data_IF_794050593604
#
_entry.id   IF_794050593604
#
_cell.length_a   1.000
_cell.length_b   1.000
_cell.length_c   1.000
_cell.angle_alpha   90.00
_cell.angle_beta   90.00
_cell.angle_gamma   90.00
#
_symmetry.space_group_name_H-M   'P 1'
#
loop_
_entity.id
_entity.type
_entity.pdbx_description
1 polymer ?
#
# COMPACT_ATOMS: atom_id res chain seq x y z
N UNK A 1 -5.80 -12.06 22.18
CA UNK A 1 -7.09 -10.67 22.88
C UNK A 1 -7.81 -11.31 22.62
N UNK A 2 -8.82 -10.35 21.54
CA UNK A 2 -10.01 -10.51 21.04
C UNK A 2 -10.60 -12.15 21.55
N UNK A 3 -9.79 -12.86 21.39
CA UNK A 3 -10.56 -14.37 21.36
C UNK A 3 -10.86 -15.01 22.82
N UNK A 4 -9.96 -14.54 23.93
CA UNK A 4 -9.91 -14.89 25.22
C UNK A 4 -11.02 -13.78 25.85
N UNK A 5 -11.71 -12.88 25.09
CA UNK A 5 -12.73 -11.57 25.50
C UNK A 5 -14.02 -12.01 24.75
N UNK A 6 -13.81 -12.55 23.51
CA UNK A 6 -14.80 -12.95 23.24
C UNK A 6 -15.70 -14.09 23.61
N UNK A 7 -17.24 -13.78 23.86
CA UNK A 7 -18.13 -14.77 24.74
C UNK A 7 -17.72 -14.68 26.43
N UNK A 8 -16.84 -13.66 26.85
CA UNK A 8 -16.69 -13.83 28.50
C UNK A 8 -18.27 -12.81 28.81
N UNK A 9 -19.00 -13.26 29.48
CA UNK A 9 -19.99 -12.76 29.74
C UNK A 9 -19.64 -12.02 31.06
N UNK A 10 -18.90 -12.61 31.97
CA UNK A 10 -18.61 -11.93 33.75
C UNK A 10 -17.17 -11.72 33.43
N UNK A 11 -16.09 -11.10 34.45
CA UNK A 11 -15.21 -10.54 34.74
C UNK A 11 -13.81 -11.82 35.08
N UNK A 12 -14.74 -13.05 35.80
CA UNK A 12 -14.52 -14.21 36.14
C UNK A 12 -13.80 -14.96 35.14
N UNK A 13 -14.33 -15.17 34.05
CA UNK A 13 -14.68 -16.12 33.29
C UNK A 13 -13.26 -15.58 32.05
N UNK A 14 -12.96 -14.36 32.16
CA UNK A 14 -12.07 -14.03 31.08
C UNK A 14 -10.60 -14.22 32.37
N UNK A 15 -10.44 -13.85 33.50
CA UNK A 15 -9.34 -14.02 34.33
C UNK A 15 -9.05 -15.89 34.48
N UNK A 16 -10.33 -16.25 34.29
CA UNK A 16 -9.80 -18.29 34.20
C UNK A 16 -9.10 -18.41 33.45
N UNK A 17 -9.50 -17.73 32.02
CA UNK A 17 -9.17 -18.25 30.92
C UNK A 17 -7.86 -17.75 30.66
N UNK A 18 -7.42 -16.71 31.36
CA UNK A 18 -6.12 -15.75 30.97
C UNK A 18 -5.14 -16.72 31.76
N UNK A 19 -5.39 -17.20 32.90
CA UNK A 19 -4.96 -17.63 33.99
C UNK A 19 -4.69 -19.25 33.35
N UNK A 20 -5.44 -19.88 32.82
CA UNK A 20 -5.19 -21.27 32.30
C UNK A 20 -4.14 -20.93 31.03
N UNK A 21 -4.45 -19.67 29.94
CA UNK A 21 -3.45 -20.01 29.41
C UNK A 21 -1.72 -19.38 30.05
N UNK A 22 -1.96 -19.00 30.82
CA UNK A 22 -0.39 -18.36 31.62
C UNK A 22 0.09 -19.71 32.94
N UNK A 23 -0.82 -20.56 32.84
CA UNK A 23 -0.47 -21.80 33.99
C UNK A 23 0.02 -22.94 32.76
N UNK A 24 -0.10 -22.75 31.42
CA UNK A 24 0.04 -23.80 30.16
C UNK A 24 1.68 -23.21 29.65
N UNK A 25 1.73 -21.73 29.67
CA UNK A 25 3.25 -21.31 29.80
C UNK A 25 3.88 -21.79 30.58
N UNK A 26 3.49 -21.25 31.51
CA UNK A 26 4.40 -21.74 32.89
C UNK A 26 4.96 -23.35 33.11
N UNK A 27 3.92 -24.10 32.87
CA UNK A 27 4.09 -25.56 32.83
C UNK A 27 5.22 -26.04 31.67
N UNK A 28 5.53 -25.10 30.06
CA UNK A 28 6.34 -25.71 29.35
C UNK A 28 7.79 -25.53 29.81
N UNK A 29 7.98 -25.11 31.05
CA UNK A 29 9.36 -24.85 31.43
C UNK A 29 10.52 -23.87 30.62
N UNK A 30 10.16 -22.75 29.87
CA UNK A 30 10.49 -21.74 29.40
C UNK A 30 10.40 -22.09 27.91
N UNK A 31 10.15 -23.04 27.32
CA UNK A 31 9.79 -23.24 25.82
C UNK A 31 8.97 -22.37 25.01
N UNK A 32 7.74 -21.72 26.17
CA UNK A 32 6.99 -21.28 25.31
C UNK A 32 7.30 -19.45 25.28
N UNK A 33 7.21 -18.84 24.88
CA UNK A 33 7.25 -16.92 24.74
C UNK A 33 6.40 -16.52 24.59
N UNK A 34 5.68 -15.52 25.73
CA UNK A 34 4.25 -15.13 25.25
C UNK A 34 4.73 -13.72 24.47
N UNK A 35 3.82 -13.63 23.45
CA UNK A 35 3.72 -12.23 22.83
C UNK A 35 2.83 -11.59 23.11
N UNK A 36 2.77 -10.41 23.64
CA UNK A 36 1.63 -9.49 24.10
C UNK A 36 1.41 -8.03 23.12
N UNK A 37 1.09 -7.97 22.07
CA UNK A 37 0.44 -6.92 21.84
C UNK A 37 -0.10 -5.36 22.33
N UNK A 38 0.02 -4.51 22.40
CA UNK A 38 -0.40 -3.50 23.01
C UNK A 38 -0.35 -3.65 24.79
N UNK A 39 0.67 -4.41 25.09
CA UNK A 39 0.61 -4.34 26.39
C UNK A 39 0.07 -3.40 27.64
N UNK A 40 0.08 -2.25 27.26
CA UNK A 40 -0.21 -0.96 28.01
C UNK A 40 -2.10 -1.36 28.49
N UNK A 41 -2.77 -2.22 27.18
CA UNK A 41 -4.06 -2.27 26.98
C UNK A 41 -4.33 -3.49 29.09
N UNK A 42 -3.59 -4.29 28.91
CA UNK A 42 -3.77 -5.79 29.68
C UNK A 42 -2.76 -4.84 31.46
N UNK A 43 -2.22 -4.13 31.21
CA UNK A 43 -1.58 -3.08 32.25
C UNK A 43 -2.64 -1.70 33.10
N UNK A 44 -2.78 -1.25 32.02
CA UNK A 44 -3.73 -0.24 32.22
C UNK A 44 -4.81 -0.45 32.42
N UNK A 45 -5.60 -1.22 32.34
CA UNK A 45 -7.07 -1.69 32.19
C UNK A 45 -7.58 -1.10 33.95
N UNK A 46 -7.19 -1.28 35.06
CA UNK A 46 -7.06 -1.16 36.46
C UNK A 46 -7.09 -0.02 36.78
N UNK A 47 -7.52 1.20 36.04
CA UNK A 47 -7.96 2.57 37.05
C UNK A 47 -9.46 2.80 36.48
N UNK A 48 -9.93 2.07 35.45
CA UNK A 48 -11.54 2.40 35.35
C UNK A 48 -12.11 1.73 36.20
N UNK A 49 -13.30 2.27 36.67
CA UNK A 49 -14.15 0.42 37.34
C UNK A 49 -14.84 0.12 37.01
N UNK A 50 -14.58 -1.36 36.81
CA UNK A 50 -15.21 -2.02 36.23
C UNK A 50 -13.68 -3.29 35.34
N UNK A 51 -12.76 -2.50 34.72
CA UNK A 51 -12.45 -2.77 33.60
C UNK A 51 -11.18 -4.24 34.63
N UNK A 52 -10.77 -4.89 33.90
CA UNK A 52 -10.12 -6.14 34.11
C UNK A 52 -8.64 -5.83 34.17
N UNK A 53 -8.21 -6.14 35.30
CA UNK A 53 -6.73 -5.57 35.34
C UNK A 53 -5.82 -7.26 35.36
N UNK A 54 -5.69 -7.85 34.12
CA UNK A 54 -4.84 -8.81 34.09
C UNK A 54 -3.54 -8.57 34.01
N UNK A 55 -2.68 -7.61 34.65
CA UNK A 55 -1.31 -7.21 34.96
C UNK A 55 -1.18 -7.61 36.47
N UNK A 56 -2.55 -7.22 37.32
CA UNK A 56 -2.00 -8.51 38.28
C UNK A 56 -1.47 -10.24 38.41
N UNK A 57 -2.04 -10.44 37.44
CA UNK A 57 -1.90 -11.82 37.25
C UNK A 57 -0.68 -11.91 36.62
N UNK A 58 0.24 -11.42 35.85
CA UNK A 58 1.35 -11.15 35.17
C UNK A 58 2.35 -11.02 36.14
N UNK A 59 2.29 -10.12 36.80
CA UNK A 59 3.20 -9.37 37.88
C UNK A 59 3.78 -9.94 38.80
N UNK A 60 3.28 -11.21 39.10
CA UNK A 60 3.58 -12.33 40.23
C UNK A 60 4.94 -13.20 39.50
N UNK A 61 4.20 -13.53 38.23
CA UNK A 61 4.92 -14.57 37.42
C UNK A 61 5.94 -14.03 36.83
N UNK A 62 6.03 -13.01 36.28
CA UNK A 62 7.37 -12.41 35.91
C UNK A 62 8.10 -12.23 36.79
N UNK A 63 7.55 -11.92 38.12
CA UNK A 63 9.05 -11.49 39.24
C UNK A 63 9.52 -12.46 39.37
N UNK A 64 8.80 -13.63 39.36
CA UNK A 64 9.62 -15.08 39.96
C UNK A 64 10.42 -15.68 38.59
N UNK A 65 10.66 -14.99 37.51
CA UNK A 65 10.85 -15.65 36.10
C UNK A 65 10.22 -16.71 35.94
N UNK A 66 8.95 -16.87 36.06
CA UNK A 66 8.03 -17.92 35.59
C UNK A 66 7.52 -18.07 33.91
N UNK A 67 7.91 -16.66 33.76
CA UNK A 67 7.14 -16.09 32.17
C UNK A 67 8.09 -15.24 31.22
N UNK A 68 8.46 -16.41 30.33
CA UNK A 68 9.38 -15.64 29.33
C UNK A 68 8.20 -14.55 28.76
N UNK A 69 8.27 -12.87 28.48
CA UNK A 69 7.43 -12.48 27.92
C UNK A 69 7.87 -11.49 27.27
N UNK A 70 7.90 -11.10 25.38
CA UNK A 70 7.76 -9.83 25.00
C UNK A 70 6.32 -9.21 24.64
N UNK A 71 6.55 -7.67 25.06
CA UNK A 71 5.42 -6.60 25.05
C UNK A 71 5.76 -5.87 24.19
N UNK A 72 4.80 -5.39 23.17
CA UNK A 72 5.03 -4.52 22.25
C UNK A 72 4.00 -3.42 22.71
N UNK A 73 4.25 -2.06 22.60
CA UNK A 73 3.73 -0.93 23.11
C UNK A 73 4.27 0.53 22.30
N UNK A 74 3.44 1.63 22.10
CA UNK A 74 4.24 2.92 21.93
C UNK A 74 4.79 3.42 22.79
N UNK A 75 5.85 4.24 22.81
CA UNK A 75 6.39 5.39 23.81
C UNK A 75 5.54 5.98 24.88
N UNK A 76 4.97 6.53 24.09
CA UNK A 76 3.43 7.04 25.21
C UNK A 76 2.59 6.45 26.34
N UNK A 77 2.35 5.76 25.73
CA UNK A 77 2.15 4.49 26.65
C UNK A 77 2.75 3.80 27.81
N UNK A 78 3.99 3.36 26.87
CA UNK A 78 5.49 3.00 27.70
C UNK A 78 5.48 3.76 29.45
N UNK A 79 5.82 4.97 28.47
CA UNK A 79 5.86 6.17 30.06
C UNK A 79 4.62 6.22 30.70
N UNK A 80 3.65 6.22 30.02
CA UNK A 80 2.05 6.16 31.23
C UNK A 80 2.12 4.97 32.13
N UNK A 81 1.98 3.61 31.24
CA UNK A 81 1.41 2.73 31.92
C UNK A 81 2.77 2.00 32.31
N UNK A 82 3.75 1.77 31.61
CA UNK A 82 4.87 0.54 32.14
C UNK A 82 5.76 1.49 33.43
N UNK A 83 6.60 2.52 32.71
CA UNK A 83 7.45 3.31 33.49
C UNK A 83 7.00 3.51 34.98
N UNK A 84 6.00 3.99 35.04
CA UNK A 84 5.32 4.60 36.35
C UNK A 84 4.97 3.59 36.88
N UNK A 85 5.47 2.07 36.49
CA UNK A 85 4.62 1.12 37.72
C UNK A 85 6.45 0.11 37.97
N UNK A 86 6.62 0.26 39.02
CA UNK A 86 8.09 0.01 39.48
C UNK A 86 8.34 -1.66 39.33
N UNK A 87 7.01 -2.29 39.56
CA UNK A 87 7.47 -3.60 39.14
C UNK A 87 7.76 -4.08 37.81
N UNK A 88 7.04 -3.05 36.77
CA UNK A 88 7.09 -3.74 35.59
C UNK A 88 8.39 -3.37 35.29
N UNK A 89 8.77 -1.98 35.25
CA UNK A 89 9.84 -1.34 35.18
C UNK A 89 10.74 -1.91 35.36
N UNK A 90 11.54 -2.64 36.52
CA UNK A 90 12.28 -3.53 36.35
C UNK A 90 12.24 -5.07 35.95
N UNK A 91 11.39 -5.40 34.78
CA UNK A 91 10.96 -6.83 34.38
C UNK A 91 11.01 -6.45 33.06
N UNK A 92 10.22 -5.63 32.65
CA UNK A 92 10.69 -5.64 30.98
C UNK A 92 11.84 -4.81 30.93
N UNK A 93 13.07 -5.45 29.55
CA UNK A 93 13.75 -4.17 29.90
C UNK A 93 12.94 -3.74 27.74
N UNK A 94 13.39 -2.22 27.98
CA UNK A 94 13.02 -1.69 26.98
C UNK A 94 14.11 -1.59 25.87
N UNK A 95 13.14 -2.12 24.41
CA UNK A 95 13.81 -2.36 23.36
C UNK A 95 13.51 -1.33 22.45
N UNK A 96 13.83 -0.14 21.85
CA UNK A 96 13.31 1.01 21.34
C UNK A 96 13.35 0.10 19.80
N UNK A 97 12.23 0.31 18.59
CA UNK A 97 12.93 0.48 17.54
C UNK A 97 12.11 1.30 16.47
N UNK A 98 13.00 2.03 16.36
CA UNK A 98 13.48 3.55 15.59
C UNK A 98 12.08 3.38 14.34
N UNK A 99 12.01 3.88 13.81
CA UNK A 99 11.69 4.74 11.94
C UNK A 99 12.70 3.99 11.26
N UNK A 100 12.30 3.49 10.16
CA UNK A 100 13.38 2.63 9.19
C UNK A 100 14.05 4.12 8.61
N UNK A 101 14.90 4.41 7.96
CA UNK A 101 15.16 5.18 6.89
C UNK A 101 14.82 4.60 5.88
N UNK A 102 14.84 5.97 4.50
CA UNK A 102 14.02 5.95 3.31
C UNK A 102 14.78 4.33 2.49
N UNK A 103 15.90 4.13 2.69
CA UNK A 103 16.65 3.20 2.00
C UNK A 103 16.44 1.99 2.58
N UNK A 104 16.30 1.84 3.96
CA UNK A 104 15.67 0.55 4.43
C UNK A 104 13.85 0.18 4.04
N UNK A 105 13.45 1.39 4.16
CA UNK A 105 11.94 1.29 3.63
C UNK A 105 11.94 0.81 2.20
N UNK A 106 12.36 1.10 1.41
CA UNK A 106 12.49 0.44 -0.24
C UNK A 106 12.86 -0.74 -0.42
N UNK A 107 14.05 -0.78 0.81
CA UNK A 107 14.47 -2.65 0.85
C UNK A 107 13.41 -3.69 1.64
N UNK A 108 12.30 -2.95 2.55
CA UNK A 108 10.63 -3.57 2.73
C UNK A 108 10.28 -3.97 1.91
N UNK A 109 9.59 -2.36 1.33
CA UNK A 109 8.60 -2.60 0.00
C UNK A 109 8.76 -3.75 -0.97
N UNK A 110 10.31 -3.80 -1.11
CA UNK A 110 10.76 -4.39 -2.48
C UNK A 110 10.44 -6.02 -1.70
N UNK A 111 10.87 -6.15 -0.89
CA UNK A 111 10.77 -7.66 -0.01
C UNK A 111 8.91 -7.84 0.07
N UNK A 112 8.25 -6.87 0.22
CA UNK A 112 7.13 -7.04 0.00
C UNK A 112 6.32 -6.99 -1.26
N UNK A 113 6.99 -6.81 -2.46
CA UNK A 113 6.24 -6.25 -3.82
C UNK A 113 5.63 -7.43 -3.92
N UNK A 114 6.40 -8.98 -4.13
CA UNK A 114 6.00 -10.37 -5.20
C UNK A 114 4.17 -10.33 -4.12
N UNK A 115 4.16 -9.92 -2.42
CA UNK A 115 3.14 -10.62 -2.30
C UNK A 115 2.13 -9.66 -2.61
N UNK A 116 2.02 -8.00 -2.66
CA UNK A 116 1.23 -7.36 -3.04
C UNK A 116 0.91 -7.93 -4.87
N UNK A 117 1.81 -7.94 -5.26
CA UNK A 117 1.66 -8.08 -6.77
C UNK A 117 0.52 -9.36 -6.84
N UNK A 118 0.68 -10.53 -5.98
CA UNK A 118 0.25 -11.39 -6.02
C UNK A 118 -1.28 -11.16 -5.98
N UNK A 119 -1.32 -10.54 -4.57
CA UNK A 119 -2.68 -10.43 -3.94
C UNK A 119 -3.80 -9.10 -4.04
N UNK A 120 -3.26 -8.46 -5.75
CA UNK A 120 -4.03 -7.55 -6.31
C UNK A 120 -4.10 -7.54 -7.75
N UNK A 121 -3.05 -8.54 -7.94
CA UNK A 121 -3.27 -9.23 -9.38
C UNK A 121 -2.55 -8.10 -10.10
N UNK A 122 -1.96 -6.85 -10.06
CA UNK A 122 -0.96 -6.39 -10.49
C UNK A 122 0.10 -6.37 -10.68
N UNK A 123 0.72 -5.40 -11.37
CA UNK A 123 2.25 -5.13 -10.96
C UNK A 123 3.02 -4.35 -10.88
N UNK A 124 4.53 -3.86 -9.70
CA UNK A 124 4.60 -2.91 -9.15
C UNK A 124 5.72 -2.81 -9.86
N UNK A 125 6.01 -1.72 -10.39
CA UNK A 125 7.95 -0.79 -10.66
C UNK A 125 8.52 -0.52 -9.56
N UNK A 126 9.44 -0.93 -9.77
CA UNK A 126 10.63 -0.75 -8.82
C UNK A 126 10.73 1.37 -8.47
N UNK A 127 10.61 1.78 -9.11
CA UNK A 127 10.03 3.05 -9.76
C UNK A 127 9.02 3.77 -8.48
N UNK A 128 7.69 3.26 -8.70
CA UNK A 128 6.92 3.42 -7.74
C UNK A 128 7.23 2.76 -6.13
N UNK A 129 8.05 2.29 -5.76
CA UNK A 129 8.55 1.79 -4.54
C UNK A 129 9.48 2.69 -4.00
N UNK A 130 10.50 3.23 -4.90
CA UNK A 130 10.99 4.44 -4.54
C UNK A 130 10.69 5.48 -4.47
N UNK A 131 9.48 5.87 -5.48
CA UNK A 131 8.87 7.14 -5.43
C UNK A 131 7.62 6.91 -3.79
N UNK A 132 7.25 6.15 -3.88
CA UNK A 132 6.57 5.70 -2.60
C UNK A 132 7.14 6.21 -1.04
N UNK A 133 8.55 5.86 -1.39
CA UNK A 133 9.16 5.71 0.73
C UNK A 133 9.68 7.52 0.29
N UNK A 134 10.02 7.63 -0.95
CA UNK A 134 10.80 8.99 -0.69
C UNK A 134 9.26 10.09 -0.90
N UNK A 135 8.91 10.19 -1.64
CA UNK A 135 7.37 11.12 -1.66
C UNK A 135 6.61 11.06 -0.16
N UNK A 136 6.54 9.94 0.68
CA UNK A 136 5.76 9.85 1.94
C UNK A 136 6.09 10.00 2.98
N UNK A 137 8.00 9.83 3.14
CA UNK A 137 8.42 10.68 3.76
C UNK A 137 8.58 11.86 4.09
N UNK A 138 8.91 12.60 2.50
CA UNK A 138 8.71 13.89 2.32
C UNK A 138 7.34 14.39 2.70
N UNK A 139 5.94 14.24 2.40
CA UNK A 139 5.13 15.35 2.20
C UNK A 139 3.66 14.34 3.18
N UNK A 140 3.96 13.16 3.65
CA UNK A 140 3.23 12.55 4.66
C UNK A 140 3.71 12.63 6.25
N UNK A 141 3.42 13.66 7.22
CA UNK A 141 4.18 13.77 8.16
C UNK A 141 3.35 13.64 9.65
N UNK A 142 2.15 13.30 9.48
CA UNK A 142 0.97 12.27 10.15
C UNK A 142 1.73 11.14 10.79
N UNK A 143 2.31 10.12 9.77
CA UNK A 143 2.65 8.83 9.61
C UNK A 143 3.89 8.36 9.74
N UNK A 144 4.34 7.18 9.83
CA UNK A 144 5.88 6.61 10.14
C UNK A 144 6.33 5.82 9.12
N UNK A 145 7.00 5.82 8.87
CA UNK A 145 7.67 4.48 7.17
C UNK A 145 7.94 3.38 8.73
N UNK A 146 7.75 2.10 8.08
CA UNK A 146 7.53 2.03 6.78
C UNK A 146 6.03 2.44 6.45
N UNK A 147 4.88 2.23 6.99
CA UNK A 147 3.48 2.21 6.81
C UNK A 147 3.14 2.91 6.16
N UNK A 148 3.55 4.21 6.15
CA UNK A 148 2.69 5.32 5.32
C UNK A 148 3.35 5.12 3.86
N UNK A 149 4.44 4.58 3.57
CA UNK A 149 4.74 3.76 2.17
C UNK A 149 4.35 2.72 1.71
N UNK A 150 3.96 1.58 2.77
CA UNK A 150 3.23 0.43 2.56
C UNK A 150 1.71 0.97 2.09
N UNK A 151 1.09 1.58 2.45
CA UNK A 151 -0.50 2.22 2.41
C UNK A 151 -0.37 2.73 1.47
N UNK A 152 0.50 3.59 0.46
CA UNK A 152 0.54 3.77 -0.53
C UNK A 152 0.80 2.93 -1.65
N UNK A 153 1.46 2.23 -1.43
CA UNK A 153 1.91 0.85 -2.78
C UNK A 153 0.05 -0.18 -2.41
N UNK A 154 -0.51 -0.10 -1.46
CA UNK A 154 -1.29 -1.05 -1.41
C UNK A 154 -2.26 -0.30 -1.91
N UNK A 155 -2.64 1.18 -1.77
CA UNK A 155 -4.09 1.96 -2.53
C UNK A 155 -3.93 2.17 -3.61
N UNK A 156 -2.25 2.31 -4.36
CA UNK A 156 -1.99 2.91 -5.89
C UNK A 156 -2.69 0.63 -6.47
N UNK A 157 -1.95 -0.19 -6.20
CA UNK A 157 -2.40 -1.40 -6.69
C UNK A 157 -4.29 -1.89 -6.50
N UNK A 158 -4.49 -1.31 -5.40
CA UNK A 158 -6.27 -1.13 -5.52
C UNK A 158 -6.54 -0.47 -6.52
N UNK A 159 -6.14 0.78 -6.76
CA UNK A 159 -7.12 1.83 -7.47
C UNK A 159 -6.68 0.68 -8.97
N UNK A 160 -5.29 0.88 -9.47
CA UNK A 160 -5.00 -0.40 -10.94
C UNK A 160 -5.93 -1.82 -11.01
N UNK A 161 -5.85 -2.51 -9.92
CA UNK A 161 -6.88 -3.30 -9.93
C UNK A 161 -8.54 -2.97 -9.91
N UNK A 162 -9.07 -1.51 -9.23
CA UNK A 162 -10.44 -1.53 -9.91
C UNK A 162 -10.41 -0.70 -11.38
N UNK A 163 -9.57 -0.37 -11.92
CA UNK A 163 -8.91 0.35 -13.20
C UNK A 163 -9.53 -1.36 -14.62
N UNK A 164 -8.87 -2.33 -13.99
CA UNK A 164 -8.78 -3.38 -14.70
C UNK A 164 -10.32 -4.18 -14.35
N UNK A 165 -10.64 -4.04 -13.74
CA UNK A 165 -12.43 -4.81 -13.35
C UNK A 165 -12.92 -4.33 -13.91
N UNK A 166 -12.69 -2.52 -14.16
CA UNK A 166 -14.00 -1.72 -14.15
C UNK A 166 -13.59 -1.68 -16.24
N UNK A 167 -14.98 -1.21 -16.64
CA UNK A 167 -14.88 -1.01 -17.89
C UNK A 167 -14.04 0.34 -18.27
N UNK A 168 -13.03 0.19 -19.11
CA UNK A 168 -12.36 1.74 -19.69
C UNK A 168 -13.26 2.70 -19.98
N UNK A 169 -12.83 4.19 -19.48
CA UNK A 169 -13.43 5.41 -19.84
C UNK A 169 -14.23 5.74 -21.25
N UNK A 170 -13.12 4.70 -22.00
CA UNK A 170 -13.44 5.21 -23.64
C UNK A 170 -15.07 4.62 -24.41
N UNK A 171 -14.87 3.20 -23.31
CA UNK A 171 -15.97 2.28 -24.10
C UNK A 171 -17.49 2.72 -23.02
N UNK A 172 -17.12 2.93 -21.92
CA UNK A 172 -18.06 3.62 -21.07
C UNK A 172 -19.18 5.04 -21.77
N UNK A 173 -18.12 5.97 -22.15
CA UNK A 173 -18.35 7.01 -22.70
C UNK A 173 -19.17 6.53 -23.96
N UNK A 174 -18.59 5.05 -24.89
CA UNK A 174 -19.17 5.06 -26.07
C UNK A 174 -20.48 4.28 -25.97
N UNK A 175 -20.43 3.12 -24.62
CA UNK A 175 -21.83 3.18 -24.32
C UNK A 175 -23.02 3.68 -23.44
N UNK A 176 -22.39 4.50 -23.26
CA UNK A 176 -23.72 5.79 -22.97
C UNK A 176 -24.36 6.40 -24.39
N UNK A 177 -23.10 6.86 -24.91
CA UNK A 177 -24.01 7.87 -26.16
C UNK A 177 -24.98 6.60 -27.04
N UNK A 178 -24.50 5.10 -27.59
CA UNK A 178 -25.07 4.12 -27.77
C UNK A 178 -26.58 4.31 -27.00
N UNK A 179 -26.78 4.08 -25.72
CA UNK A 179 -27.74 4.11 -24.90
C UNK A 179 -29.06 5.83 -25.23
N UNK A 180 -28.22 7.13 -25.16
CA UNK A 180 -28.43 8.16 -25.57
C UNK A 180 -29.37 7.76 -26.80
N UNK A 181 -28.51 6.98 -27.70
CA UNK A 181 -29.19 7.45 -29.58
C UNK A 181 -30.46 5.80 -29.41
N UNK A 182 -30.60 4.90 -28.33
CA UNK A 182 -31.01 4.25 -28.52
C UNK A 182 -32.82 4.27 -27.75
N UNK A 183 -32.69 5.28 -26.85
CA UNK A 183 -33.61 6.52 -26.47
C UNK A 183 -34.35 7.66 -27.48
N UNK A 184 -33.36 8.03 -28.27
CA UNK A 184 -33.99 8.94 -29.23
C UNK A 184 -34.56 7.98 -30.64
N UNK A 185 -34.17 6.44 -30.63
CA UNK A 185 -34.69 5.67 -31.86
C UNK A 185 -35.86 5.48 -31.31
N UNK A 186 -36.01 5.05 -29.89
CA UNK A 186 -37.45 4.44 -29.66
C UNK A 186 -38.49 5.81 -29.66
N UNK A 187 -37.81 6.91 -29.41
CA UNK A 187 -38.90 8.14 -29.36
C UNK A 187 -39.22 8.02 -30.76
N UNK A 188 -38.40 8.64 -31.89
CA UNK A 188 -38.43 8.59 -33.13
C UNK A 188 -39.42 7.47 -33.54
N UNK A 189 -39.25 5.99 -33.80
CA UNK A 189 -40.38 5.21 -33.89
C UNK A 189 -41.41 5.30 -33.54
N UNK A 190 -42.42 6.31 -32.92
CA UNK A 190 -43.67 6.55 -32.35
C UNK A 190 -44.22 7.55 -33.17
N UNK A 191 -42.99 8.44 -33.50
CA UNK A 191 -43.24 9.78 -34.71
C UNK A 191 -43.39 9.18 -36.26
N UNK A 192 -44.89 9.70 -37.18
CA UNK A 192 -44.91 9.57 -38.28
C UNK A 192 -44.92 10.50 -39.48
N UNK A 193 -44.12 11.51 -38.99
CA UNK A 193 -43.58 12.57 -39.70
C UNK A 193 -42.66 11.96 -40.67
N UNK A 194 -42.26 13.46 -42.03
CA UNK A 194 -41.43 12.73 -42.69
C UNK A 194 -40.24 12.71 -42.40
N UNK A 195 -39.61 14.20 -41.30
CA UNK A 195 -38.73 14.86 -40.72
C UNK A 195 -38.07 13.67 -39.70
N UNK A 196 -38.81 13.23 -38.67
CA UNK A 196 -38.57 12.38 -37.96
C UNK A 196 -38.35 11.41 -38.67
N UNK A 197 -38.60 10.58 -39.55
CA UNK A 197 -37.98 9.16 -40.23
C UNK A 197 -37.15 9.44 -41.23
N UNK A 198 -36.41 10.56 -41.80
CA UNK A 198 -35.09 10.88 -42.03
C UNK A 198 -34.39 10.91 -41.14
N UNK A 199 -34.52 11.21 -39.91
CA UNK A 199 -33.81 11.57 -38.80
C UNK A 199 -33.46 10.01 -38.35
N UNK A 200 -34.87 9.38 -38.09
CA UNK A 200 -34.65 8.05 -37.58
C UNK A 200 -33.53 6.74 -38.50
N UNK A 201 -33.58 7.39 -40.15
CA UNK A 201 -32.68 6.68 -40.51
C UNK A 201 -31.68 7.07 -40.67
N UNK A 202 -31.08 7.99 -40.52
CA UNK A 202 -29.58 8.23 -40.35
C UNK A 202 -29.20 7.70 -38.79
N UNK A 203 -29.89 7.97 -37.81
CA UNK A 203 -29.97 7.62 -36.19
C UNK A 203 -29.40 6.20 -36.39
N UNK A 204 -30.02 5.67 -37.12
CA UNK A 204 -30.29 4.00 -36.95
C UNK A 204 -28.89 3.42 -37.81
N UNK A 205 -28.18 4.32 -39.17
CA UNK A 205 -26.88 4.02 -39.29
C UNK A 205 -25.69 4.71 -38.47
N UNK A 206 -25.54 5.70 -37.58
CA UNK A 206 -24.75 6.26 -36.99
C UNK A 206 -24.99 5.17 -35.61
N UNK A 207 -26.05 4.48 -35.41
CA UNK A 207 -26.15 4.10 -34.04
C UNK A 207 -25.76 2.41 -34.39
N UNK A 208 -25.26 1.67 -35.90
CA UNK A 208 -25.06 0.36 -36.24
C UNK A 208 -23.31 0.70 -36.27
N UNK A 209 -22.83 1.59 -36.92
CA UNK A 209 -21.66 2.45 -37.27
C UNK A 209 -20.82 2.22 -35.26
N UNK A 210 -21.26 2.93 -34.44
CA UNK A 210 -20.94 3.42 -33.27
C UNK A 210 -21.09 1.82 -32.23
N UNK A 211 -22.38 0.97 -32.70
CA UNK A 211 -22.09 -0.22 -32.11
C UNK A 211 -21.36 -1.12 -32.25
N UNK A 212 -20.72 -1.38 -33.74
CA UNK A 212 -19.80 -2.18 -34.35
C UNK A 212 -18.08 -1.77 -34.22
N UNK A 213 -17.76 -0.77 -34.24
CA UNK A 213 -16.74 0.12 -32.89
C UNK A 213 -16.44 -0.46 -31.42
N UNK A 214 -17.96 -0.19 -30.74
CA UNK A 214 -17.86 -0.71 -30.08
C UNK A 214 -17.81 -2.02 -29.12
N UNK A 215 -17.82 -2.98 -30.07
CA UNK A 215 -17.99 -4.30 -30.20
C UNK A 215 -16.84 -4.84 -30.44
N UNK A 216 -16.27 -4.19 -30.82
CA UNK A 216 -14.94 -4.51 -32.02
C UNK A 216 -13.98 -3.91 -30.71
N UNK A 217 -13.98 -3.41 -29.85
CA UNK A 217 -13.05 -2.75 -28.89
C UNK A 217 -13.24 -3.59 -27.64
N UNK A 218 -14.49 -3.94 -27.55
CA UNK A 218 -15.07 -4.40 -26.45
C UNK A 218 -14.51 -5.74 -26.34
N UNK A 219 -14.72 -6.42 -27.42
CA UNK A 219 -13.93 -7.56 -27.49
C UNK A 219 -12.45 -7.42 -27.40
N UNK A 220 -11.63 -6.56 -27.83
CA UNK A 220 -10.10 -6.56 -27.77
C UNK A 220 -10.13 -6.44 -26.24
N UNK A 221 -10.51 -5.49 -25.59
CA UNK A 221 -10.51 -4.78 -23.79
C UNK A 221 -10.74 -6.55 -22.89
N UNK A 222 -12.01 -7.44 -23.62
CA UNK A 222 -11.96 -8.70 -23.02
C UNK A 222 -10.85 -9.70 -23.22
N UNK A 223 -10.30 -9.94 -24.90
CA UNK A 223 -9.08 -9.98 -24.91
C UNK A 223 -7.54 -9.97 -23.96
N UNK A 224 -7.73 -8.66 -24.08
CA UNK A 224 -6.63 -8.09 -22.93
C UNK A 224 -6.50 -8.48 -21.00
N UNK A 225 -7.82 -8.57 -21.05
CA UNK A 225 -8.34 -8.36 -19.61
C UNK A 225 -8.19 -10.13 -19.28
N UNK A 226 -8.48 -11.06 -20.32
CA UNK A 226 -8.54 -12.24 -19.96
C UNK A 226 -6.90 -12.91 -19.93
N UNK A 227 -5.74 -12.37 -20.74
CA UNK A 227 -4.53 -12.10 -20.74
C UNK A 227 -3.68 -12.21 -19.53
N UNK A 228 -3.98 -10.89 -18.82
CA UNK A 228 -4.20 -10.47 -17.61
C UNK A 228 -4.15 -11.22 -16.48
N UNK A 229 -5.53 -11.76 -16.59
CA UNK A 229 -6.08 -12.37 -15.03
C UNK A 229 -5.54 -13.88 -15.12
N UNK A 230 -5.40 -14.31 -16.68
CA UNK A 230 -4.34 -15.40 -16.73
C UNK A 230 -3.12 -15.85 -16.30
N UNK A 231 -2.34 -15.15 -16.16
CA UNK A 231 -0.57 -14.52 -15.50
C UNK A 231 -0.78 -14.09 -14.21
N UNK A 232 -2.70 -13.84 -13.26
CA UNK A 232 -2.41 -13.51 -12.47
C UNK A 232 -3.24 -14.71 -11.17
N UNK A 233 -3.92 -15.20 -12.20
CA UNK A 233 -4.34 -16.92 -11.73
C UNK A 233 -2.80 -17.88 -11.37
N UNK A 234 -1.83 -17.73 -12.36
CA UNK A 234 -0.93 -18.71 -12.56
C UNK A 234 0.33 -18.45 -11.26
N UNK A 235 0.77 -16.49 -10.46
CA UNK A 235 0.93 -16.18 -10.42
C UNK A 235 0.19 -16.87 -8.40
N UNK A 236 -0.94 -16.46 -8.34
CA UNK A 236 -1.43 -17.05 -7.10
C UNK A 236 -1.40 -18.45 -7.17
N UNK A 237 -1.57 -19.45 -8.01
CA UNK A 237 -0.74 -20.93 -8.05
C UNK A 237 0.28 -20.93 -7.27
N UNK A 238 1.16 -19.98 -7.74
CA UNK A 238 2.83 -20.36 -7.44
C UNK A 238 2.95 -20.00 -6.23
N UNK A 239 2.29 -18.88 -5.38
CA UNK A 239 2.30 -18.43 -4.37
C UNK A 239 1.38 -19.31 -3.07
N UNK A 240 0.60 -20.07 -3.54
CA UNK A 240 -0.65 -21.21 -3.06
C UNK A 240 0.45 -22.37 -2.93
N UNK A 241 1.24 -23.13 -4.04
CA UNK A 241 2.02 -23.71 -3.78
C UNK A 241 3.15 -23.86 -2.99
N UNK A 242 4.27 -22.29 -2.90
CA UNK A 242 5.02 -22.24 -1.88
C UNK A 242 4.12 -22.12 -0.41
N UNK A 243 3.21 -21.73 -0.17
CA UNK A 243 2.96 -21.80 1.00
C UNK A 243 2.95 -23.66 1.50
N UNK A 244 2.16 -24.12 0.18
CA UNK A 244 1.62 -25.80 0.55
C UNK A 244 3.06 -25.83 0.98
N UNK A 245 4.21 -25.66 0.20
CA UNK A 245 5.80 -26.80 0.68
C UNK A 245 6.25 -26.38 1.79
N UNK A 246 5.97 -24.77 2.41
CA UNK A 246 6.41 -24.25 3.37
C UNK A 246 5.38 -25.14 4.81
N UNK A 247 4.23 -25.28 4.68
CA UNK A 247 3.54 -26.15 5.65
C UNK A 247 3.97 -27.40 5.84
N UNK A 248 4.21 -28.06 4.65
CA UNK A 248 4.62 -29.49 4.09
C UNK A 248 5.76 -29.35 5.13
N UNK A 249 6.68 -28.94 4.95
CA UNK A 249 7.88 -28.69 5.89
C UNK A 249 8.16 -28.98 7.50
N UNK A 250 7.51 -27.79 7.98
CA UNK A 250 6.69 -27.54 9.21
C UNK A 250 6.66 -28.79 9.82
N UNK A 251 5.19 -29.58 9.17
CA UNK A 251 4.70 -30.70 9.01
C UNK A 251 6.03 -32.48 9.46
N UNK A 252 6.99 -32.00 8.97
CA UNK A 252 8.06 -32.93 8.44
C UNK A 252 7.57 -33.64 7.27
N UNK A 253 6.40 -33.53 6.31
CA UNK A 253 6.20 -34.23 5.02
C UNK A 253 7.17 -33.67 4.28
N UNK A 254 8.65 -34.09 3.84
CA UNK A 254 9.65 -33.67 3.20
C UNK A 254 9.12 -34.32 1.89
N UNK A 255 8.44 -35.49 2.03
CA UNK A 255 8.02 -36.14 0.35
C UNK A 255 7.00 -35.52 -0.07
N UNK A 256 6.30 -34.58 0.39
CA UNK A 256 5.34 -34.11 -0.28
C UNK A 256 6.03 -32.55 -0.54
N UNK A 257 6.63 -31.89 0.84
CA UNK A 257 7.17 -30.60 0.06
C UNK A 257 7.84 -31.08 -1.49
N UNK A 258 8.92 -32.41 -1.31
CA UNK A 258 9.83 -32.61 -2.35
C UNK A 258 9.10 -32.49 -3.44
N UNK A 259 7.95 -33.41 -3.88
CA UNK A 259 7.01 -33.48 -5.10
C UNK A 259 6.47 -31.97 -5.52
N UNK A 260 5.72 -31.20 -4.42
CA UNK A 260 5.77 -29.43 -4.68
C UNK A 260 7.16 -28.49 -5.37
N UNK A 261 8.20 -28.78 -4.74
CA UNK A 261 8.96 -27.77 -4.86
C UNK A 261 9.80 -28.38 -6.78
N UNK A 262 9.71 -29.26 -6.68
CA UNK A 262 10.99 -30.09 -7.85
C UNK A 262 10.04 -30.43 -8.99
N UNK A 263 8.86 -30.40 -8.96
CA UNK A 263 7.28 -30.86 -10.12
C UNK A 263 6.47 -30.06 -10.61
N UNK A 264 5.68 -29.09 -9.04
CA UNK A 264 4.75 -28.68 -9.24
C UNK A 264 5.17 -27.00 -9.68
N UNK A 265 6.01 -26.80 -8.76
CA UNK A 265 6.18 -25.12 -9.00
C UNK A 265 7.35 -24.90 -10.08
N UNK A 266 7.74 -26.01 -10.78
CA UNK A 266 8.76 -25.66 -11.73
C UNK A 266 7.90 -25.78 -13.37
N UNK A 267 6.70 -26.13 -12.94
CA UNK A 267 5.77 -26.63 -13.69
C UNK A 267 4.88 -25.14 -14.14
N UNK A 268 4.64 -24.77 -12.90
CA UNK A 268 3.80 -23.13 -12.74
C UNK A 268 4.79 -22.25 -12.83
N UNK A 269 6.29 -22.04 -12.66
CA UNK A 269 6.99 -20.82 -13.55
C UNK A 269 7.14 -21.11 -15.14
N UNK A 270 7.04 -22.07 -15.60
CA UNK A 270 7.34 -22.20 -17.07
C UNK A 270 5.83 -21.63 -17.53
N UNK A 271 4.87 -21.93 -17.55
CA UNK A 271 3.37 -21.37 -17.70
C UNK A 271 3.42 -20.21 -17.24
N UNK A 272 4.37 -20.04 -15.99
CA UNK A 272 4.04 -18.39 -16.02
C UNK A 272 4.76 -17.43 -17.25
N UNK A 273 6.14 -18.04 -17.39
CA UNK A 273 7.23 -17.34 -18.66
C UNK A 273 6.25 -17.43 -19.45
N UNK A 274 5.63 -18.55 -20.12
CA UNK A 274 4.72 -18.47 -21.42
C UNK A 274 3.68 -17.23 -21.53
N UNK A 275 2.74 -17.39 -20.47
CA UNK A 275 2.09 -15.92 -20.13
C UNK A 275 2.57 -14.90 -20.09
N UNK A 276 3.67 -14.44 -19.47
CA UNK A 276 4.37 -13.33 -19.73
C UNK A 276 5.11 -12.89 -21.06
N UNK A 277 5.46 -13.70 -21.56
CA UNK A 277 6.02 -14.08 -23.01
C UNK A 277 4.84 -13.41 -23.91
N UNK A 278 3.43 -14.07 -24.19
CA UNK A 278 2.31 -13.87 -25.02
C UNK A 278 2.13 -12.21 -24.42
N UNK A 279 1.76 -11.85 -23.51
CA UNK A 279 1.68 -10.11 -22.98
C UNK A 279 2.79 -9.14 -23.28
N UNK A 280 3.51 -9.82 -23.51
CA UNK A 280 4.84 -8.60 -24.23
C UNK A 280 4.86 -8.43 -25.22
N UNK A 281 4.42 -9.62 -26.30
CA UNK A 281 4.10 -9.76 -27.50
C UNK A 281 2.48 -8.67 -28.15
N UNK A 282 1.82 -8.66 -27.43
CA UNK A 282 0.90 -7.74 -27.27
C UNK A 282 0.51 -6.72 -26.83
N UNK A 283 0.29 -5.45 -27.72
CA UNK A 283 0.62 -4.55 -27.69
C UNK A 283 -0.89 -3.76 -26.70
N UNK A 284 -0.91 -4.03 -25.63
CA UNK A 284 -1.89 -3.55 -24.16
C UNK A 284 -2.47 -1.92 -24.11
N UNK A 285 -3.52 -1.85 -25.17
CA UNK A 285 -4.17 -0.58 -25.56
C UNK A 285 -4.56 -0.04 -24.49
N UNK A 286 -5.39 -1.00 -23.84
CA UNK A 286 -6.80 -0.79 -23.25
C UNK A 286 -6.54 -0.87 -21.48
N UNK A 287 -5.66 -2.03 -21.28
CA UNK A 287 -5.31 -2.20 -20.01
C UNK A 287 -4.20 -1.81 -19.26
N UNK A 288 -4.11 -1.38 -18.38
CA UNK A 288 -2.94 -0.62 -17.96
C UNK A 288 -2.83 -1.65 -16.26
N UNK A 289 -1.96 -2.83 -16.52
CA UNK A 289 -1.45 -3.19 -15.19
C UNK A 289 -0.44 -3.13 -14.29
N UNK A 290 0.61 -1.77 -14.39
CA UNK A 290 1.55 -1.59 -13.71
C UNK A 290 1.24 -0.67 -12.89
N UNK A 291 1.66 -0.84 -11.77
CA UNK A 291 1.85 0.64 -10.76
C UNK A 291 2.93 1.28 -10.76
N UNK A 292 2.38 2.56 -11.47
CA UNK A 292 4.40 3.11 -11.51
C UNK A 292 4.02 4.26 -10.85
N UNK A 293 5.04 5.18 -10.91
CA UNK A 293 5.54 6.64 -9.96
C UNK A 293 4.43 7.02 -10.09
N UNK A 294 3.79 7.38 -11.33
CA UNK A 294 2.77 8.40 -11.41
C UNK A 294 1.45 8.07 -10.79
N UNK A 295 0.97 6.23 -10.53
CA UNK A 295 0.08 6.59 -9.92
C UNK A 295 0.07 6.58 -8.27
N UNK A 296 1.15 6.19 -7.51
CA UNK A 296 1.65 6.63 -6.42
C UNK A 296 1.19 8.23 -6.09
N UNK A 297 2.04 9.09 -7.13
CA UNK A 297 1.95 10.65 -7.27
C UNK A 297 0.67 10.94 -7.30
N UNK A 298 -0.68 10.80 -7.67
CA UNK A 298 -2.11 10.89 -7.87
C UNK A 298 -2.51 10.21 -6.32
N UNK A 299 -1.90 9.32 -5.49
CA UNK A 299 -2.71 9.23 -4.36
C UNK A 299 -2.27 9.94 -3.65
N UNK A 300 -0.85 10.60 -3.60
CA UNK A 300 -0.22 11.44 -2.32
C UNK A 300 -0.85 12.74 -2.99
N UNK A 301 -1.35 12.96 -3.58
CA UNK A 301 -1.83 14.44 -4.22
C UNK A 301 -3.40 14.02 -3.65
N UNK A 302 -4.05 13.39 -3.20
CA UNK A 302 -5.18 13.57 -2.62
C UNK A 302 -5.12 13.74 -1.54
N UNK A 303 -4.28 12.51 -0.74
CA UNK A 303 -4.13 12.25 0.44
C UNK A 303 -3.84 13.85 1.22
N UNK A 304 -3.10 14.65 0.36
CA UNK A 304 -2.03 16.01 0.73
C UNK A 304 -2.67 17.42 0.57
N UNK A 305 -3.47 16.78 -1.01
CA UNK A 305 -4.11 18.10 -1.83
C UNK A 305 -2.91 19.03 -2.02
N UNK A 306 -1.62 18.45 -2.58
CA UNK A 306 -0.22 18.82 -3.49
C UNK A 306 -0.39 18.26 -4.78
N UNK A 307 -1.35 19.52 -5.86
CA UNK A 307 -0.44 18.97 -7.40
C UNK A 307 0.64 17.85 -7.87
N UNK A 308 -0.18 16.86 -8.31
CA UNK A 308 0.73 15.65 -9.05
C UNK A 308 2.07 16.62 -10.14
N UNK A 309 1.34 17.46 -10.55
CA UNK A 309 3.09 18.18 -11.32
C UNK A 309 4.11 18.23 -10.36
N UNK A 310 3.78 18.83 -8.98
CA UNK A 310 4.98 19.51 -8.15
C UNK A 310 5.33 17.90 -7.47
N UNK A 311 4.86 17.32 -7.20
CA UNK A 311 5.20 16.11 -6.93
C UNK A 311 6.56 15.06 -7.90
N UNK A 312 5.93 15.34 -9.39
CA UNK A 312 6.64 14.23 -10.22
C UNK A 312 7.80 15.29 -10.85
N UNK A 313 7.59 15.95 -10.68
CA UNK A 313 9.12 17.47 -11.05
C UNK A 313 10.37 16.57 -10.24
N UNK A 314 11.13 15.96 -10.94
CA UNK A 314 12.29 15.83 -10.21
C UNK A 314 12.73 17.33 -9.47
N UNK A 315 13.56 16.88 -8.07
CA UNK A 315 14.51 17.80 -7.66
C UNK A 315 15.41 18.98 -7.74
N UNK A 316 16.58 18.11 -9.11
CA UNK A 316 16.95 18.57 -10.09
C UNK A 316 16.18 19.26 -10.88
N UNK A 317 15.70 19.00 -11.62
CA UNK A 317 14.90 19.82 -12.02
C UNK A 317 14.33 21.02 -11.74
N UNK A 318 13.58 21.31 -10.80
CA UNK A 318 13.35 22.59 -9.51
C UNK A 318 14.09 23.26 -9.10
N UNK A 319 15.77 22.44 -8.81
CA UNK A 319 16.30 23.09 -8.23
C UNK A 319 17.68 23.79 -9.56
N UNK A 320 17.50 23.13 -10.50
CA UNK A 320 18.07 24.08 -11.93
C UNK A 320 17.16 25.33 -12.44
N UNK A 321 15.71 25.22 -12.27
CA UNK A 321 15.41 26.29 -12.84
C UNK A 321 14.38 26.91 -11.45
N UNK A 322 15.38 27.58 -10.37
CA UNK A 322 15.01 28.09 -9.28
C UNK A 322 14.94 29.39 -9.42
N UNK A 323 16.13 30.07 -10.77
CA UNK A 323 15.63 31.39 -10.29
C UNK A 323 14.34 31.70 -11.25
N UNK A 324 14.05 31.39 -12.11
CA UNK A 324 12.89 31.32 -12.90
C UNK A 324 11.64 31.41 -11.90
N UNK A 325 11.56 30.30 -11.24
CA UNK A 325 10.24 30.74 -9.72
C UNK A 325 10.82 31.24 -8.54
N UNK A 326 11.50 31.52 -8.58
CA UNK A 326 12.02 32.71 -7.77
C UNK A 326 11.66 34.11 -8.28
N UNK A 327 11.70 34.29 -9.79
CA UNK A 327 11.26 35.86 -10.31
C UNK A 327 9.66 35.85 -10.77
N UNK A 328 8.99 34.82 -10.57
CA UNK A 328 7.50 35.07 -10.26
C UNK A 328 7.49 36.06 -9.32
N UNK A 329 7.91 35.50 -8.59
CA UNK A 329 7.20 36.64 -7.09
C UNK A 329 8.19 37.32 -6.46
N UNK A 330 9.48 37.66 -6.56
CA UNK A 330 10.42 38.76 -6.81
C UNK A 330 10.86 39.60 -8.11
N UNK A 331 10.58 40.59 -7.72
CA UNK A 331 10.20 41.88 -9.15
C UNK A 331 11.33 42.65 -8.81
N UNK A 332 12.98 42.53 -9.92
CA UNK A 332 14.11 43.12 -9.68
C UNK A 332 15.20 41.77 -8.39
N UNK A 333 15.69 42.61 -8.75
CA UNK A 333 17.08 41.72 -7.64
C UNK A 333 17.65 40.94 -8.02
N UNK A 334 18.03 40.68 -9.57
CA UNK A 334 18.31 39.51 -10.56
C UNK A 334 19.65 38.89 -9.91
N UNK A 335 20.53 40.10 -9.50
CA UNK A 335 21.73 39.57 -8.88
C UNK A 335 21.37 38.68 -7.28
N UNK A 336 20.48 39.10 -6.75
CA UNK A 336 20.23 38.45 -5.40
C UNK A 336 19.77 36.99 -5.61
N UNK A 337 18.43 37.04 -6.60
CA UNK A 337 17.85 35.72 -7.36
C UNK A 337 19.07 34.77 -7.17
N UNK A 338 20.21 35.09 -8.47
CA UNK A 338 21.33 34.25 -8.80
C UNK A 338 22.34 33.88 -7.74
N UNK A 339 22.65 34.63 -6.89
CA UNK A 339 23.58 34.18 -6.06
C UNK A 339 22.77 32.81 -5.21
N UNK A 340 21.35 33.32 -4.84
CA UNK A 340 20.84 32.86 -3.78
C UNK A 340 20.78 31.17 -4.51
N UNK A 341 20.34 30.85 -5.69
CA UNK A 341 19.97 29.86 -6.49
C UNK A 341 21.44 29.35 -6.95
N UNK A 342 22.09 29.59 -7.05
CA UNK A 342 23.53 29.20 -7.30
C UNK A 342 24.40 28.19 -5.64
N UNK A 343 24.04 29.38 -4.66
CA UNK A 343 24.13 28.65 -3.21
C UNK A 343 23.17 27.67 -2.90
N UNK A 344 22.07 27.39 -3.03
CA UNK A 344 21.03 26.04 -3.13
C UNK A 344 21.97 25.14 -3.81
N UNK A 345 21.93 25.45 -4.95
CA UNK A 345 22.45 24.55 -6.06
C UNK A 345 24.25 23.66 -5.61
N UNK A 346 24.99 24.56 -5.06
CA UNK A 346 26.34 24.27 -4.70
C UNK A 346 25.76 23.33 -3.30
N UNK A 347 24.77 23.43 -2.63
CA UNK A 347 24.61 22.78 -1.47
C UNK A 347 23.94 21.56 -1.75
N UNK A 348 22.89 21.46 -2.59
CA UNK A 348 22.18 19.78 -3.68
C UNK A 348 23.26 19.21 -4.10
N UNK A 349 24.60 19.81 -4.12
CA UNK A 349 25.07 19.16 -5.57
C UNK A 349 26.51 18.42 -3.71
N UNK A 350 26.49 18.73 -3.23
CA UNK A 350 27.46 18.13 -2.01
C UNK A 350 28.54 19.11 -1.64
N UNK A 351 28.72 20.22 -2.32
CA UNK A 351 29.98 20.96 -2.19
C UNK A 351 29.84 22.24 -1.25
N UNK A 352 28.71 21.49 -0.32
CA UNK A 352 29.03 22.23 0.67
C UNK A 352 29.67 22.02 2.19
N UNK A 353 29.87 23.05 3.23
CA UNK A 353 30.58 22.51 4.15
C UNK A 353 29.52 22.28 5.49
N UNK A 354 29.27 21.42 6.10
CA UNK A 354 28.47 21.00 6.76
C UNK A 354 27.95 21.71 7.79
N UNK A 355 29.03 22.27 8.72
CA UNK A 355 29.06 23.25 9.07
C UNK A 355 28.57 24.94 9.18
N UNK A 356 28.35 25.05 7.55
CA UNK A 356 28.02 26.26 7.60
C UNK A 356 26.33 26.38 7.07
N UNK A 357 26.14 27.55 7.45
CA UNK A 357 24.39 27.41 6.78
C UNK A 357 24.58 27.47 5.15
N UNK A 358 23.63 27.90 4.45
CA UNK A 358 23.26 27.64 2.59
C UNK A 358 23.88 28.85 2.50
N UNK A 359 23.30 29.77 2.81
CA UNK A 359 23.72 31.49 2.63
C UNK A 359 23.47 32.18 3.32
N UNK A 360 24.11 33.55 3.51
CA UNK A 360 23.29 34.56 4.87
C UNK A 360 23.06 35.68 3.67
N UNK A 361 21.70 36.01 3.88
CA UNK A 361 21.79 37.50 3.00
C UNK A 361 21.54 38.47 4.02
N UNK A 362 21.85 40.01 3.51
CA UNK A 362 22.10 40.86 4.85
C UNK A 362 21.17 41.84 3.88
N UNK A 363 20.12 42.18 3.33
CA UNK A 363 19.12 43.34 2.99
C UNK A 363 19.71 44.39 4.39
N UNK A 364 20.00 45.58 3.23
CA UNK A 364 19.61 46.78 3.81
C UNK A 364 18.58 47.85 3.84
N UNK A 365 17.81 48.43 4.92
CA UNK A 365 16.54 48.84 4.59
C UNK A 365 16.71 50.44 4.63
#
# INVERSE_FOLDING_TARGET
MGALVAGAKYRGEFEERLKAVLDDVKNSDGQIILFIDELHTIVGAGKTDGAMDAGQLLKPMLARGELHCVGATTLNEYREYIEKDAALERRFQPVMVDEPTVEDTISILRGLKERYEVFHGVKITDSALVTAAVLSNRYITDRFLPDKAIDLVDEACAMIKTELDSMPAELDEMNRKIMQMQIEETALKKETDHLSQERLADLQKELAELRDEFNTRKAQWSTEKDAVDNVSKVREQIESTKKEIEAAQRDADYEKAAELQYSKLPGLQKELEIEEDKLKDRDLSLVHENVTDEEIAKIISRWTGIPVAKLSESERNKTLHLDEELHKRVVGQDDGVTKVTEAIIRSKAGIKDPTKPIGLSLIHI
#
